data_IF_940941653128
#
_entry.id   IF_940941653128
#
_cell.length_a   1.000
_cell.length_b   1.000
_cell.length_c   1.000
_cell.angle_alpha   90.00
_cell.angle_beta   90.00
_cell.angle_gamma   90.00
#
_symmetry.space_group_name_H-M   'P 1'
#
loop_
_entity.id
_entity.type
_entity.pdbx_description
1 polymer ?
#
# COMPACT_ATOMS: atom_id res chain seq x y z
N UNK A 1 42.27 36.39 -8.57
CA UNK A 1 42.48 35.33 -9.79
C UNK A 1 40.77 35.11 -10.00
N UNK A 2 40.42 34.83 -11.20
CA UNK A 2 38.95 34.86 -11.65
C UNK A 2 38.75 32.92 -11.69
N UNK A 3 37.36 33.15 -11.35
CA UNK A 3 36.91 31.69 -12.04
C UNK A 3 35.79 30.45 -11.06
N UNK A 4 35.36 30.49 -10.98
CA UNK A 4 34.47 29.14 -11.58
C UNK A 4 33.08 29.11 -11.12
N UNK A 5 32.00 29.48 -12.40
CA UNK A 5 31.02 29.19 -12.63
C UNK A 5 30.61 28.00 -12.59
N UNK A 6 29.36 27.23 -12.09
CA UNK A 6 29.28 25.46 -12.35
C UNK A 6 29.07 25.58 -10.98
N UNK A 7 28.23 24.76 -10.39
CA UNK A 7 27.42 23.86 -9.74
C UNK A 7 25.86 24.18 -9.89
N UNK A 8 24.49 23.63 -10.48
CA UNK A 8 23.18 24.23 -9.65
C UNK A 8 23.58 22.95 -8.38
N UNK A 9 22.52 23.83 -7.41
CA UNK A 9 22.70 23.08 -6.24
C UNK A 9 21.36 22.02 -6.62
N UNK A 10 22.22 20.79 -6.43
CA UNK A 10 21.48 19.63 -6.62
C UNK A 10 20.16 19.64 -4.99
N UNK A 11 19.20 20.27 -5.66
CA UNK A 11 17.94 20.49 -4.19
C UNK A 11 18.12 18.73 -3.79
N UNK A 12 18.61 18.95 -2.83
CA UNK A 12 18.73 17.01 -1.66
C UNK A 12 17.56 17.66 -0.85
N UNK A 13 16.08 18.06 -1.57
CA UNK A 13 14.92 18.01 -0.74
C UNK A 13 13.64 17.43 -1.75
N UNK A 14 14.20 16.14 -2.21
CA UNK A 14 13.26 15.72 -3.07
C UNK A 14 13.18 13.98 -3.26
N UNK A 15 14.01 13.40 -2.09
CA UNK A 15 14.32 11.87 -1.96
C UNK A 15 13.37 11.41 -1.13
N UNK A 16 11.83 11.75 -0.95
CA UNK A 16 10.73 10.80 -0.14
C UNK A 16 11.24 9.75 -1.75
N UNK A 17 11.40 8.41 -1.58
CA UNK A 17 10.72 7.54 -2.58
C UNK A 17 9.32 7.53 -3.44
N UNK A 18 9.63 7.70 -4.45
CA UNK A 18 8.08 7.86 -5.06
C UNK A 18 7.52 6.64 -5.21
N UNK A 19 6.87 6.12 -4.47
CA UNK A 19 5.92 4.71 -4.00
C UNK A 19 6.34 4.45 -5.17
N UNK A 20 6.72 2.88 -5.06
CA UNK A 20 7.01 2.18 -6.98
C UNK A 20 5.44 1.08 -7.01
N UNK A 21 5.04 0.74 -5.67
CA UNK A 21 4.22 -0.32 -5.31
C UNK A 21 2.97 0.67 -4.53
N UNK A 22 2.04 0.01 -4.74
CA UNK A 22 1.00 -0.05 -3.37
C UNK A 22 1.39 -0.01 -2.06
N UNK A 23 2.17 -0.64 -2.24
CA UNK A 23 3.05 -1.24 -0.42
C UNK A 23 3.53 -0.81 0.24
N UNK A 24 3.87 0.98 -0.42
CA UNK A 24 5.23 1.70 0.03
C UNK A 24 4.48 2.76 0.62
N UNK A 25 2.59 3.04 -0.15
CA UNK A 25 2.21 4.08 0.53
C UNK A 25 1.29 3.95 1.57
N UNK A 26 1.28 5.32 2.44
CA UNK A 26 1.64 5.59 3.91
C UNK A 26 0.02 6.56 4.15
N UNK A 27 -0.80 7.03 3.15
CA UNK A 27 -1.90 7.84 3.34
C UNK A 27 -2.59 7.37 2.07
N UNK A 28 -4.08 7.85 1.75
CA UNK A 28 -4.75 7.63 0.53
C UNK A 28 -4.26 8.40 -0.55
N UNK A 29 -3.63 9.80 -0.59
CA UNK A 29 -3.25 10.43 -2.03
C UNK A 29 -2.54 9.29 -2.35
N UNK A 30 -1.30 8.81 -1.80
CA UNK A 30 -0.02 8.13 -2.63
C UNK A 30 -1.20 6.63 -3.34
N UNK A 31 -2.07 5.77 -2.45
CA UNK A 31 -3.18 4.83 -3.58
C UNK A 31 -3.82 5.83 -4.46
N UNK A 32 -3.93 6.58 -4.75
CA UNK A 32 -4.79 7.12 -5.41
C UNK A 32 -4.66 6.57 -7.19
N UNK A 33 -3.62 6.89 -7.54
CA UNK A 33 -2.91 6.34 -8.68
C UNK A 33 -2.88 4.90 -8.71
N UNK A 34 -2.59 4.10 -7.91
CA UNK A 34 -2.80 2.79 -8.01
C UNK A 34 -4.27 2.23 -7.97
N UNK A 35 -4.85 2.67 -7.13
CA UNK A 35 -6.52 2.25 -7.58
C UNK A 35 -7.02 3.14 -8.78
N UNK A 36 -6.63 3.19 -9.55
CA UNK A 36 -7.09 4.26 -11.04
C UNK A 36 -7.92 5.42 -10.40
N UNK A 37 -7.66 6.24 -9.60
CA UNK A 37 -8.56 7.60 -9.28
C UNK A 37 -7.80 8.35 -9.56
N UNK A 38 -8.70 9.03 -9.30
CA UNK A 38 -8.65 11.21 -9.46
C UNK A 38 -8.45 11.85 -8.57
N UNK A 39 -7.04 12.65 -8.62
CA UNK A 39 -7.23 13.75 -7.06
C UNK A 39 -7.33 14.92 -7.58
N UNK A 40 -8.82 15.29 -6.95
CA UNK A 40 -9.18 16.33 -7.13
C UNK A 40 -8.82 17.44 -6.05
N UNK A 41 -9.21 18.77 -6.59
CA UNK A 41 -8.39 20.14 -6.05
C UNK A 41 -8.45 20.63 -4.81
N UNK A 42 -9.52 19.42 -4.40
CA UNK A 42 -9.12 19.66 -2.43
C UNK A 42 -9.16 18.23 -1.82
N UNK A 43 -7.86 17.65 -2.74
CA UNK A 43 -6.91 17.01 -2.25
C UNK A 43 -7.79 15.44 -1.81
N UNK A 44 -9.29 15.17 -2.52
CA UNK A 44 -10.05 14.06 -2.02
C UNK A 44 -9.11 12.90 -3.62
N UNK A 45 -9.25 11.69 -3.29
CA UNK A 45 -9.18 10.84 -4.30
C UNK A 45 -10.19 10.46 -4.79
N UNK A 46 -10.87 10.21 -6.06
CA UNK A 46 -12.55 9.65 -6.84
C UNK A 46 -11.86 8.72 -7.34
N UNK A 47 -12.43 7.24 -6.95
CA UNK A 47 -12.26 6.09 -7.82
C UNK A 47 -13.47 5.88 -8.75
N UNK A 48 -12.95 5.20 -9.86
CA UNK A 48 -13.85 4.77 -11.12
C UNK A 48 -15.14 5.00 -11.05
N UNK A 49 -15.64 4.37 -9.79
CA UNK A 49 -16.76 4.21 -9.79
C UNK A 49 -17.43 5.45 -8.91
N UNK A 50 -16.88 6.87 -8.81
CA UNK A 50 -17.51 7.63 -8.66
C UNK A 50 -17.16 8.36 -7.02
N UNK A 51 -17.18 7.05 -6.14
CA UNK A 51 -17.35 7.06 -5.05
C UNK A 51 -15.60 7.92 -4.33
N UNK A 52 -15.89 8.61 -3.58
CA UNK A 52 -14.62 9.01 -2.92
C UNK A 52 -13.75 7.62 -1.91
N UNK A 53 -12.40 7.85 -2.14
CA UNK A 53 -11.73 7.05 -1.19
C UNK A 53 -11.56 7.59 0.20
N UNK A 54 -11.71 6.79 1.06
CA UNK A 54 -11.94 7.01 2.99
C UNK A 54 -11.43 5.26 3.12
N UNK A 55 -10.98 5.81 4.52
CA UNK A 55 -10.08 4.78 5.30
C UNK A 55 -10.94 3.34 5.20
N UNK A 56 -10.67 2.47 5.25
CA UNK A 56 -11.17 0.98 5.24
C UNK A 56 -11.84 0.61 6.52
N UNK A 57 -12.93 0.21 6.85
CA UNK A 57 -13.39 -0.54 8.20
C UNK A 57 -13.27 -2.30 7.86
N UNK A 58 -12.63 -1.77 9.10
CA UNK A 58 -11.97 -3.85 9.16
C UNK A 58 -13.25 -4.47 9.91
N UNK A 59 -14.02 -5.30 9.78
CA UNK A 59 -15.34 -5.86 10.22
C UNK A 59 -14.92 -7.23 10.48
N UNK A 60 -15.77 -7.75 11.94
CA UNK A 60 -15.72 -8.92 11.88
C UNK A 60 -16.63 -10.03 10.92
N UNK A 61 -15.64 -10.87 10.57
CA UNK A 61 -16.47 -12.02 9.16
C UNK A 61 -17.91 -12.21 9.06
N UNK A 62 -18.85 -12.54 10.08
CA UNK A 62 -19.79 -13.27 10.71
C UNK A 62 -20.73 -12.08 10.81
N UNK A 63 -20.62 -10.83 10.73
CA UNK A 63 -20.92 -9.81 10.72
C UNK A 63 -21.13 -8.60 9.55
N UNK A 64 -20.46 -9.54 8.52
CA UNK A 64 -20.56 -9.18 6.99
C UNK A 64 -22.21 -9.23 6.15
N UNK A 65 -22.40 -8.42 5.18
CA UNK A 65 -23.66 -8.73 4.62
C UNK A 65 -23.15 -9.87 3.80
N UNK A 66 -24.21 -10.63 2.74
CA UNK A 66 -23.66 -11.61 1.81
C UNK A 66 -22.90 -10.79 1.04
N UNK A 67 -23.36 -9.48 0.46
CA UNK A 67 -22.71 -9.00 -0.50
C UNK A 67 -21.15 -8.79 -0.50
N UNK A 68 -21.07 -8.15 0.96
CA UNK A 68 -19.73 -7.96 1.48
C UNK A 68 -18.81 -9.16 1.29
N UNK A 69 -19.53 -10.76 1.94
CA UNK A 69 -19.19 -11.61 2.02
C UNK A 69 -18.52 -12.01 0.51
N UNK A 70 -19.46 -12.13 -0.23
CA UNK A 70 -19.53 -12.63 -1.71
C UNK A 70 -18.23 -11.72 -2.56
N UNK A 71 -17.86 -10.24 -2.09
CA UNK A 71 -16.84 -9.23 -2.68
C UNK A 71 -15.44 -9.64 -2.01
N UNK A 72 -15.62 -10.23 -0.74
CA UNK A 72 -14.29 -10.74 -0.03
C UNK A 72 -13.82 -11.85 -0.77
N UNK A 73 -14.34 -12.56 -0.79
CA UNK A 73 -14.32 -14.30 -1.43
C UNK A 73 -13.69 -13.86 -3.07
N UNK A 74 -14.65 -12.95 -3.67
CA UNK A 74 -13.57 -13.05 -4.97
C UNK A 74 -12.66 -12.54 -4.93
N UNK A 75 -12.44 -10.86 -4.11
CA UNK A 75 -10.73 -10.22 -4.10
C UNK A 75 -9.79 -11.26 -3.55
N UNK A 76 -10.04 -12.07 -2.71
CA UNK A 76 -9.14 -13.64 -2.24
C UNK A 76 -8.86 -14.23 -3.56
N UNK A 77 -9.44 -14.82 -4.25
CA UNK A 77 -9.74 -15.83 -5.35
C UNK A 77 -8.76 -15.06 -6.32
N UNK A 78 -9.10 -13.64 -6.80
CA UNK A 78 -8.41 -13.41 -7.41
C UNK A 78 -6.88 -12.60 -7.36
N UNK A 79 -6.65 -12.25 -5.62
CA UNK A 79 -5.06 -12.30 -5.32
C UNK A 79 -4.26 -13.72 -5.30
N UNK A 80 -5.11 -14.40 -5.24
CA UNK A 80 -4.35 -16.16 -5.21
C UNK A 80 -4.45 -16.26 -7.24
N UNK A 81 -5.23 -16.26 -8.23
CA UNK A 81 -4.62 -16.65 -9.49
C UNK A 81 -3.59 -15.38 -10.26
N UNK A 82 -3.60 -13.88 -9.18
CA UNK A 82 -2.45 -12.91 -9.74
C UNK A 82 -1.00 -13.83 -9.17
N UNK A 83 -0.85 -14.52 -8.12
CA UNK A 83 0.31 -15.18 -7.67
C UNK A 83 0.47 -13.88 -5.96
N UNK A 84 -0.03 -12.50 -6.01
CA UNK A 84 0.06 -11.48 -5.22
C UNK A 84 -0.25 -12.12 -3.17
N UNK A 85 -1.27 -13.00 -3.08
CA UNK A 85 -1.75 -14.18 -2.39
C UNK A 85 -0.24 -14.95 -1.78
N UNK A 86 0.38 -15.21 -2.82
CA UNK A 86 1.72 -16.51 -1.94
C UNK A 86 2.53 -15.41 -2.77
N UNK A 87 2.91 -13.97 -3.02
CA UNK A 87 4.26 -13.67 -2.62
C UNK A 87 3.81 -13.55 -0.87
N UNK A 88 2.93 -12.88 -0.89
CA UNK A 88 2.78 -12.55 0.62
C UNK A 88 2.78 -13.71 1.74
N UNK A 89 2.41 -14.71 0.87
CA UNK A 89 2.74 -16.21 2.02
C UNK A 89 4.35 -16.74 1.75
N UNK A 90 4.68 -16.72 1.07
CA UNK A 90 6.08 -16.29 0.99
C UNK A 90 7.18 -15.60 1.95
N UNK A 91 6.75 -14.15 2.21
CA UNK A 91 7.28 -13.48 3.06
C UNK A 91 6.94 -13.75 4.30
N UNK A 92 6.17 -14.43 4.83
CA UNK A 92 6.04 -14.44 5.63
C UNK A 92 6.76 -16.72 5.77
N UNK A 93 6.56 -17.19 5.19
CA UNK A 93 7.38 -18.21 5.17
C UNK A 93 8.92 -18.30 5.57
N UNK A 94 9.68 -16.77 5.19
CA UNK A 94 11.06 -16.66 4.99
C UNK A 94 11.56 -16.67 5.95
N UNK A 95 11.40 -17.46 7.37
CA UNK A 95 11.72 -17.56 8.63
C UNK A 95 13.11 -16.91 8.83
N UNK A 96 14.56 -17.07 7.58
CA UNK A 96 15.69 -16.68 7.86
C UNK A 96 16.00 -15.32 7.70
N UNK A 97 14.96 -14.40 7.09
CA UNK A 97 15.36 -13.25 7.30
C UNK A 97 13.57 -12.56 7.90
N UNK A 98 12.64 -13.17 8.16
CA UNK A 98 11.63 -12.39 8.52
C UNK A 98 11.25 -13.06 10.12
N UNK A 99 12.40 -12.97 10.86
CA UNK A 99 12.76 -13.36 12.32
C UNK A 99 11.36 -12.83 13.17
N UNK A 100 11.20 -11.29 12.70
CA UNK A 100 9.76 -10.87 13.34
C UNK A 100 8.30 -11.70 12.86
N UNK A 101 8.41 -12.58 12.16
CA UNK A 101 6.92 -13.43 12.03
C UNK A 101 6.89 -14.11 12.91
N UNK A 102 7.75 -14.93 13.66
CA UNK A 102 7.66 -15.51 14.84
C UNK A 102 8.52 -15.37 16.41
N UNK A 103 7.55 -15.16 17.28
CA UNK A 103 8.38 -15.23 18.81
C UNK A 103 8.96 -13.66 18.81
N UNK A 104 9.41 -12.75 20.22
CA UNK A 104 9.78 -12.24 20.39
C UNK A 104 8.67 -10.60 19.94
N UNK A 105 9.54 -9.42 20.23
CA UNK A 105 8.87 -8.51 20.79
C UNK A 105 8.31 -7.59 19.00
N UNK A 106 8.58 -8.31 18.18
CA UNK A 106 8.87 -7.83 16.80
C UNK A 106 7.37 -8.42 16.16
N UNK A 107 6.93 -9.62 17.09
CA UNK A 107 5.82 -10.20 16.20
C UNK A 107 4.47 -9.49 15.82
N UNK A 108 3.74 -8.53 16.70
CA UNK A 108 2.73 -7.49 16.40
C UNK A 108 2.67 -6.43 15.75
N UNK A 109 4.47 -5.83 15.38
CA UNK A 109 3.96 -4.33 14.15
C UNK A 109 4.73 -5.64 12.69
N UNK A 110 5.05 -6.52 13.18
CA UNK A 110 5.42 -7.48 12.01
C UNK A 110 3.80 -8.02 10.83
N UNK A 111 3.04 -8.39 11.48
CA UNK A 111 1.82 -8.91 11.20
C UNK A 111 1.07 -7.48 10.91
N UNK A 112 1.48 -6.42 10.91
CA UNK A 112 0.15 -5.07 11.08
C UNK A 112 0.23 -4.56 9.62
#
# INVERSE_FOLDING_TARGET
MPGLAGKPRMIAAELAPIASSPYQCMDLLCLCTYLRGKVQANRVCTLPNGSPLTKAIRKEYRMLTEDERQRFHSALVQLKRSGEFDKLALIHAQFSISGGAHSGPAFIPWHR
#
